data_IF_993553831734
#
_entry.id   IF_993553831734
#
_cell.length_a   1.000
_cell.length_b   1.000
_cell.length_c   1.000
_cell.angle_alpha   90.00
_cell.angle_beta   90.00
_cell.angle_gamma   90.00
#
_symmetry.space_group_name_H-M   'P 1'
#
loop_
_entity.id
_entity.type
_entity.pdbx_description
1 polymer ?
#
# COMPACT_ATOMS: atom_id res chain seq x y z
N UNK A 1 -56.62 -24.82 20.82
CA UNK A 1 -56.21 -23.84 19.66
C UNK A 1 -54.63 -24.58 19.64
N UNK A 2 -54.65 -24.83 18.06
CA UNK A 2 -53.50 -25.38 17.28
C UNK A 2 -53.47 -24.30 16.54
N UNK A 3 -52.36 -23.16 16.27
CA UNK A 3 -51.56 -22.28 15.62
C UNK A 3 -51.05 -23.06 14.63
N UNK A 4 -51.30 -23.51 13.32
CA UNK A 4 -51.15 -23.87 12.22
C UNK A 4 -50.21 -22.93 11.61
N UNK A 5 -49.21 -22.92 12.00
CA UNK A 5 -48.51 -21.88 11.18
C UNK A 5 -48.20 -22.47 8.92
N UNK A 6 -48.84 -21.32 8.29
CA UNK A 6 -48.88 -21.62 7.35
C UNK A 6 -47.70 -21.29 6.87
N UNK A 7 -47.17 -22.67 5.54
CA UNK A 7 -45.50 -22.54 5.20
C UNK A 7 -45.19 -21.04 4.21
N UNK A 8 -43.96 -20.95 5.17
CA UNK A 8 -43.28 -19.52 3.96
C UNK A 8 -42.97 -19.56 2.59
N UNK A 9 -44.57 -19.53 1.65
CA UNK A 9 -44.10 -19.55 0.18
C UNK A 9 -42.65 -18.83 -0.65
N UNK A 10 -41.86 -19.51 -0.68
CA UNK A 10 -40.68 -18.70 -1.41
C UNK A 10 -41.26 -18.52 -3.05
N UNK A 11 -41.76 -16.95 -3.16
CA UNK A 11 -41.85 -17.03 -4.40
C UNK A 11 -40.93 -16.93 -5.41
N UNK A 12 -40.41 -17.52 -6.20
CA UNK A 12 -39.60 -17.67 -7.21
C UNK A 12 -39.48 -16.20 -7.64
N UNK A 13 -37.71 -15.73 -7.58
CA UNK A 13 -37.49 -14.30 -8.45
C UNK A 13 -38.29 -13.70 -9.58
N UNK A 14 -38.70 -13.13 -9.58
CA UNK A 14 -39.77 -12.71 -10.48
C UNK A 14 -38.53 -12.51 -11.87
N UNK A 15 -38.87 -12.56 -12.87
CA UNK A 15 -37.65 -12.73 -14.48
C UNK A 15 -37.47 -11.23 -14.25
N UNK A 16 -36.18 -10.91 -14.56
CA UNK A 16 -36.04 -9.20 -14.14
C UNK A 16 -36.08 -9.08 -15.80
N UNK A 17 -37.24 -8.29 -16.08
CA UNK A 17 -37.28 -7.70 -17.56
C UNK A 17 -35.95 -7.02 -18.07
N UNK A 18 -34.95 -7.23 -19.09
CA UNK A 18 -33.60 -6.56 -19.54
C UNK A 18 -32.65 -7.00 -19.31
N UNK A 19 -32.61 -8.32 -18.42
CA UNK A 19 -30.96 -8.95 -18.36
C UNK A 19 -30.75 -9.21 -20.26
N UNK A 20 -29.39 -8.42 -20.26
CA UNK A 20 -29.01 -9.06 -21.62
C UNK A 20 -28.18 -10.24 -21.38
N UNK A 21 -28.52 -11.86 -22.02
CA UNK A 21 -28.30 -13.29 -22.53
C UNK A 21 -27.66 -13.77 -22.80
N UNK A 22 -27.53 -12.81 -24.50
CA UNK A 22 -26.65 -13.57 -25.23
C UNK A 22 -25.60 -11.87 -25.91
N UNK A 23 -24.18 -12.94 -25.32
CA UNK A 23 -22.85 -12.00 -24.96
C UNK A 23 -22.01 -12.65 -26.53
N UNK A 24 -22.56 -13.77 -27.43
CA UNK A 24 -21.61 -13.80 -28.61
C UNK A 24 -21.21 -13.00 -28.97
N UNK A 25 -21.41 -12.18 -29.19
CA UNK A 25 -20.58 -10.77 -30.27
C UNK A 25 -20.37 -9.55 -29.00
N UNK A 26 -20.65 -9.77 -27.43
CA UNK A 26 -20.40 -8.47 -26.20
C UNK A 26 -19.46 -9.35 -25.72
N UNK A 27 -18.55 -8.29 -24.75
CA UNK A 27 -17.99 -8.49 -24.29
C UNK A 27 -18.71 -8.56 -23.02
N UNK A 28 -18.19 -9.89 -22.39
CA UNK A 28 -18.29 -10.54 -20.90
C UNK A 28 -17.63 -9.62 -19.63
N UNK A 29 -17.79 -10.24 -18.65
CA UNK A 29 -17.51 -9.56 -17.39
C UNK A 29 -16.23 -10.54 -17.31
N UNK A 30 -16.30 -11.62 -18.36
CA UNK A 30 -14.45 -12.33 -17.65
C UNK A 30 -13.90 -11.88 -18.86
N UNK A 31 -14.04 -11.47 -19.95
CA UNK A 31 -12.94 -11.20 -20.50
C UNK A 31 -12.80 -9.58 -20.42
N UNK A 32 -13.76 -8.34 -19.61
CA UNK A 32 -13.18 -7.18 -19.14
C UNK A 32 -12.37 -7.14 -18.28
N UNK A 33 -12.27 -8.10 -17.20
CA UNK A 33 -11.92 -8.42 -16.22
C UNK A 33 -10.45 -9.30 -16.10
N UNK A 34 -10.44 -9.68 -17.55
CA UNK A 34 -9.23 -10.57 -17.64
C UNK A 34 -9.15 -11.93 -16.97
N UNK A 35 -10.51 -12.29 -16.34
CA UNK A 35 -10.41 -13.60 -15.25
C UNK A 35 -10.08 -14.62 -15.64
N UNK A 36 -9.65 -15.08 -16.88
CA UNK A 36 -9.14 -16.40 -17.07
C UNK A 36 -7.38 -16.44 -16.72
N UNK A 37 -6.69 -14.67 -17.11
CA UNK A 37 -5.42 -14.92 -16.63
C UNK A 37 -4.94 -14.78 -14.70
N UNK A 38 -6.00 -14.07 -14.47
CA UNK A 38 -6.37 -14.03 -12.44
C UNK A 38 -6.84 -14.96 -12.38
N UNK A 39 -7.28 -16.00 -12.75
CA UNK A 39 -7.41 -17.11 -11.63
C UNK A 39 -7.15 -18.21 -12.68
N UNK A 40 -6.26 -18.29 -13.29
CA UNK A 40 -5.23 -19.98 -13.90
C UNK A 40 -4.07 -19.10 -12.85
N UNK A 41 -3.79 -18.31 -12.39
CA UNK A 41 -2.49 -17.41 -11.98
C UNK A 41 -2.30 -18.59 -10.64
N UNK A 42 -3.06 -19.55 -10.14
CA UNK A 42 -2.84 -19.83 -9.06
C UNK A 42 -2.01 -21.15 -9.26
N UNK A 43 -0.70 -21.02 -9.84
CA UNK A 43 0.28 -22.67 -9.39
C UNK A 43 0.89 -23.15 -8.18
N UNK A 44 0.65 -24.35 -7.26
CA UNK A 44 0.52 -24.53 -6.28
C UNK A 44 2.35 -25.37 -6.59
N UNK A 45 3.07 -25.46 -5.70
CA UNK A 45 4.16 -26.44 -5.74
C UNK A 45 4.12 -27.21 -4.59
N UNK A 46 2.99 -27.45 -4.02
CA UNK A 46 3.00 -28.71 -3.10
C UNK A 46 1.46 -29.06 -3.02
N UNK A 47 0.96 -29.98 -2.73
CA UNK A 47 -0.22 -30.88 -3.16
C UNK A 47 -0.64 -30.48 -1.18
N UNK A 48 -0.57 -29.47 -0.83
CA UNK A 48 -0.99 -29.11 1.36
C UNK A 48 -2.33 -28.38 0.49
N UNK A 49 -3.17 -28.43 1.43
CA UNK A 49 -4.40 -27.55 1.35
C UNK A 49 -3.90 -25.98 1.53
N UNK A 50 -3.53 -26.07 2.29
CA UNK A 50 -3.39 -24.45 2.80
C UNK A 50 -2.55 -23.36 1.85
N UNK A 51 -1.26 -24.35 1.22
CA UNK A 51 -0.84 -23.68 0.08
C UNK A 51 -1.49 -22.54 -0.52
N UNK A 52 -3.24 -23.02 -1.26
CA UNK A 52 -3.98 -22.09 -2.11
C UNK A 52 -4.29 -20.63 -1.22
N UNK A 53 -4.28 -20.59 -0.01
CA UNK A 53 -4.74 -19.48 0.75
C UNK A 53 -2.90 -18.64 0.86
N UNK A 54 -1.94 -19.58 0.65
CA UNK A 54 -0.74 -18.47 0.73
C UNK A 54 -0.78 -18.04 -0.29
N UNK A 55 -0.86 -18.36 -1.49
CA UNK A 55 -0.45 -18.11 -3.01
C UNK A 55 -1.63 -16.50 -2.96
N UNK A 56 -3.40 -17.17 -2.72
CA UNK A 56 -4.43 -15.90 -2.70
C UNK A 56 -4.29 -14.67 -2.16
N UNK A 57 -3.85 -15.07 -0.52
CA UNK A 57 -3.60 -13.68 -0.34
C UNK A 57 -2.40 -12.64 -0.56
N UNK A 58 -1.41 -13.33 -0.97
CA UNK A 58 -0.16 -12.30 -1.83
C UNK A 58 -0.46 -11.71 -3.40
N UNK A 59 -1.39 -12.38 -3.55
CA UNK A 59 -1.46 -12.03 -4.87
C UNK A 59 -3.12 -11.18 -4.87
N UNK A 60 -3.94 -11.01 -3.95
CA UNK A 60 -5.00 -10.24 -3.33
C UNK A 60 -4.21 -8.30 -2.93
N UNK A 61 -2.94 -9.03 -2.24
CA UNK A 61 -2.27 -8.18 -1.64
C UNK A 61 -1.18 -7.38 -2.92
N UNK A 62 -0.88 -7.83 -3.89
CA UNK A 62 -0.44 -7.17 -4.63
C UNK A 62 -0.90 -6.55 -5.66
N UNK A 63 -2.85 -6.71 -5.72
CA UNK A 63 -3.75 -6.29 -6.78
C UNK A 63 -3.71 -4.80 -5.99
N UNK A 64 -3.58 -5.23 -4.91
CA UNK A 64 -4.56 -3.55 -3.70
C UNK A 64 -2.95 -2.88 -3.90
N UNK A 65 -1.83 -3.23 -3.59
CA UNK A 65 -0.75 -2.60 -3.72
C UNK A 65 -0.76 -1.91 -5.06
N UNK A 66 -1.46 -2.26 -5.84
CA UNK A 66 -1.26 -1.54 -8.09
C UNK A 66 -2.46 -0.53 -7.98
N UNK A 67 -3.21 -0.56 -7.14
CA UNK A 67 -4.15 0.67 -6.77
C UNK A 67 -3.96 0.95 -5.98
N UNK A 68 -3.32 1.17 -4.49
CA UNK A 68 -2.35 2.22 -4.18
C UNK A 68 -1.30 2.87 -5.01
N UNK A 69 -0.58 2.54 -5.19
CA UNK A 69 0.40 3.30 -6.22
C UNK A 69 -0.12 4.07 -7.69
N UNK A 70 -1.07 3.21 -8.38
CA UNK A 70 -1.96 4.21 -9.38
C UNK A 70 -2.80 5.68 -8.72
N UNK A 71 -3.14 5.64 -7.45
CA UNK A 71 -3.88 6.66 -7.00
C UNK A 71 -2.84 7.04 -5.82
N UNK A 72 -1.63 6.94 -5.63
CA UNK A 72 -0.17 7.59 -4.97
C UNK A 72 0.20 8.54 -6.09
N UNK A 73 0.23 8.08 -7.51
CA UNK A 73 1.07 9.05 -8.43
C UNK A 73 0.31 9.99 -8.97
N UNK A 74 -1.27 8.85 -9.37
CA UNK A 74 -1.90 10.36 -9.46
C UNK A 74 -2.56 11.67 -8.30
N UNK A 75 -2.11 11.11 -6.68
CA UNK A 75 -1.82 12.31 -5.90
C UNK A 75 -0.92 13.58 -6.35
N UNK A 76 0.32 12.63 -6.35
CA UNK A 76 1.54 13.23 -6.17
C UNK A 76 1.47 14.55 -7.77
N UNK A 77 0.99 13.58 -8.94
CA UNK A 77 0.60 14.74 -10.42
C UNK A 77 -0.17 16.02 -9.83
N UNK A 78 -1.33 15.77 -8.65
CA UNK A 78 -2.67 16.60 -8.64
C UNK A 78 -1.59 17.60 -7.38
N UNK A 79 -0.96 17.12 -6.69
CA UNK A 79 0.14 18.42 -6.07
C UNK A 79 1.24 19.26 -6.66
N UNK A 80 1.44 18.35 -7.41
CA UNK A 80 2.85 18.97 -8.70
C UNK A 80 1.58 20.46 -9.32
N UNK A 81 0.72 20.23 -9.51
CA UNK A 81 -0.36 21.03 -10.40
C UNK A 81 -1.06 21.83 -9.60
N UNK A 82 -0.70 21.73 -7.93
CA UNK A 82 -1.49 22.96 -7.57
C UNK A 82 -2.72 22.45 -7.10
N UNK A 83 -3.25 21.16 -7.62
CA UNK A 83 -4.82 20.56 -6.92
C UNK A 83 -5.02 19.74 -6.01
N UNK A 84 -4.80 20.60 -5.11
CA UNK A 84 -5.11 19.75 -3.70
C UNK A 84 -6.28 18.95 -3.31
N UNK A 85 -7.53 19.73 -3.39
CA UNK A 85 -8.43 18.75 -3.60
C UNK A 85 -8.60 17.86 -4.24
N UNK A 86 -8.35 17.40 -5.51
CA UNK A 86 -8.02 16.36 -6.07
C UNK A 86 -7.16 15.13 -5.75
N UNK A 87 -6.01 15.52 -5.49
CA UNK A 87 -5.25 14.77 -4.25
C UNK A 87 -5.86 14.20 -2.92
N UNK A 88 -6.50 15.25 -2.38
CA UNK A 88 -7.63 14.37 -1.34
C UNK A 88 -8.48 13.13 -1.31
N UNK A 89 -9.32 13.28 -2.23
CA UNK A 89 -10.30 12.54 -3.00
C UNK A 89 -8.99 11.19 -3.17
N UNK A 90 -8.12 11.01 -3.87
CA UNK A 90 -7.40 10.10 -4.29
C UNK A 90 -6.66 9.68 -3.13
N UNK A 91 -6.25 10.55 -2.14
CA UNK A 91 -5.05 9.71 -1.25
C UNK A 91 -6.69 9.26 -0.10
N UNK A 92 -7.10 9.53 0.66
CA UNK A 92 -8.80 9.07 0.83
C UNK A 92 -9.02 7.37 0.18
N UNK A 93 -8.95 7.12 -1.25
CA UNK A 93 -8.63 6.32 -2.02
C UNK A 93 -7.85 5.22 -1.04
N UNK A 94 -6.89 5.93 -1.22
CA UNK A 94 -5.17 5.37 -0.80
C UNK A 94 -5.36 4.48 0.44
N UNK A 95 -5.84 5.37 1.81
CA UNK A 95 -6.11 4.90 2.99
C UNK A 95 -7.12 3.76 3.46
N UNK A 96 -8.53 3.73 2.27
CA UNK A 96 -9.04 2.83 2.31
C UNK A 96 -8.79 1.50 1.60
N UNK A 97 -7.83 1.61 0.57
CA UNK A 97 -7.17 0.57 -0.21
C UNK A 97 -6.32 0.29 0.80
N UNK A 98 -5.22 0.86 1.94
CA UNK A 98 -4.72 -0.02 2.60
C UNK A 98 -5.32 -0.53 4.12
N UNK A 99 -6.69 -0.10 4.57
CA UNK A 99 -7.58 -0.71 5.40
C UNK A 99 -7.63 -2.27 5.19
N UNK A 100 -8.16 -1.93 3.64
CA UNK A 100 -7.65 -3.67 3.47
C UNK A 100 -6.81 -4.17 3.34
N UNK A 101 -6.03 -3.90 2.60
CA UNK A 101 -4.52 -4.69 2.67
C UNK A 101 -4.27 -5.38 3.98
N UNK A 102 -4.52 -4.11 5.63
CA UNK A 102 -4.35 -4.37 6.37
C UNK A 102 -5.33 -6.20 7.19
N UNK A 103 -6.49 -5.57 6.55
CA UNK A 103 -7.41 -7.13 7.23
C UNK A 103 -7.16 -8.08 6.48
N UNK A 104 -6.61 -7.93 5.56
CA UNK A 104 -5.72 -9.27 4.57
C UNK A 104 -5.33 -10.83 5.38
N UNK A 105 -4.49 -9.74 6.49
CA UNK A 105 -3.53 -10.78 7.77
C UNK A 105 -4.29 -11.27 8.41
N UNK A 106 -5.69 -11.01 8.87
CA UNK A 106 -6.79 -11.69 9.47
C UNK A 106 -7.04 -13.35 8.82
N UNK A 107 -6.99 -13.13 7.81
CA UNK A 107 -7.16 -14.44 6.86
C UNK A 107 -6.18 -15.25 6.47
N UNK A 108 -4.66 -14.90 6.63
CA UNK A 108 -3.59 -15.50 6.82
C UNK A 108 -3.33 -16.17 8.32
N UNK A 109 -3.62 -15.34 9.17
CA UNK A 109 -3.71 -15.51 10.41
C UNK A 109 -4.37 -17.12 10.95
N UNK A 110 -5.37 -17.54 10.17
CA UNK A 110 -5.72 -18.79 10.30
C UNK A 110 -5.09 -19.48 10.08
N UNK A 111 -3.84 -19.65 9.21
CA UNK A 111 -2.85 -20.78 9.10
C UNK A 111 -1.73 -20.38 10.10
N UNK A 112 -1.97 -22.09 10.85
CA UNK A 112 -0.97 -22.31 11.96
C UNK A 112 0.81 -22.59 11.64
N UNK A 113 1.57 -22.73 12.26
CA UNK A 113 2.53 -22.93 12.53
C UNK A 113 3.27 -24.52 11.88
N UNK A 114 2.06 -25.76 12.07
CA UNK A 114 2.08 -26.71 12.24
C UNK A 114 1.88 -26.62 10.55
N UNK A 115 0.46 -26.40 9.92
CA UNK A 115 0.54 -26.30 8.66
C UNK A 115 1.59 -25.83 7.63
N UNK A 116 1.52 -24.28 8.65
CA UNK A 116 3.08 -24.07 7.25
C UNK A 116 3.99 -24.71 7.24
N UNK A 117 4.73 -25.05 7.97
CA UNK A 117 6.09 -25.98 8.33
C UNK A 117 5.74 -27.37 7.00
N UNK A 118 4.74 -28.11 6.87
CA UNK A 118 4.18 -28.71 5.78
C UNK A 118 4.72 -28.88 4.62
N UNK A 119 4.61 -27.66 4.07
CA UNK A 119 4.51 -26.84 2.78
C UNK A 119 6.01 -25.76 2.49
N UNK A 120 6.47 -25.59 3.62
CA UNK A 120 7.37 -24.25 3.82
C UNK A 120 8.80 -24.11 2.85
N UNK A 121 9.19 -25.70 2.77
CA UNK A 121 10.67 -26.05 2.32
C UNK A 121 10.60 -26.03 0.83
N UNK A 122 9.25 -26.21 -0.27
CA UNK A 122 9.21 -26.11 -1.66
C UNK A 122 8.75 -24.88 -1.67
N UNK A 123 8.52 -23.80 -1.00
CA UNK A 123 8.53 -22.57 -1.30
C UNK A 123 9.83 -21.87 -2.15
N UNK A 124 10.82 -22.29 -1.81
CA UNK A 124 12.40 -22.57 -1.93
C UNK A 124 12.75 -20.85 -1.34
N UNK A 125 13.05 -19.86 -2.19
CA UNK A 125 14.19 -18.67 -2.21
C UNK A 125 13.03 -17.38 -2.05
N UNK A 126 11.65 -17.68 -2.38
CA UNK A 126 10.78 -17.07 -2.13
C UNK A 126 10.61 -15.62 -1.50
N UNK A 127 10.50 -14.59 -1.68
CA UNK A 127 10.54 -14.00 -0.24
C UNK A 127 9.73 -12.10 -0.40
N UNK A 128 9.29 -11.84 0.05
CA UNK A 128 8.44 -10.63 0.10
C UNK A 128 9.65 -9.15 -0.03
N UNK A 129 10.72 -9.83 -0.31
CA UNK A 129 11.96 -8.30 -0.41
C UNK A 129 12.16 -8.00 -1.77
N UNK A 130 11.27 -9.42 -2.83
CA UNK A 130 10.91 -9.60 -4.32
C UNK A 130 10.08 -8.49 -5.02
N UNK A 131 9.42 -8.24 -4.01
CA UNK A 131 7.99 -7.80 -4.17
C UNK A 131 8.47 -5.93 -4.60
N UNK A 132 8.00 -5.68 -5.94
CA UNK A 132 8.98 -4.84 -7.10
C UNK A 132 7.69 -3.05 -5.94
N UNK A 133 6.33 -3.93 -6.24
CA UNK A 133 5.41 -2.86 -6.23
C UNK A 133 5.60 -2.27 -4.71
N UNK A 134 5.56 -3.44 -3.65
CA UNK A 134 6.07 -2.87 -2.60
C UNK A 134 7.09 -1.71 -2.18
N UNK A 135 8.22 -1.90 -2.83
CA UNK A 135 9.52 -0.95 -3.35
C UNK A 135 8.89 -0.07 -3.78
N UNK A 136 8.02 0.22 -4.69
CA UNK A 136 7.28 1.11 -5.27
C UNK A 136 6.60 2.20 -4.55
N UNK A 137 5.75 1.60 -3.66
CA UNK A 137 5.08 2.37 -2.36
C UNK A 137 6.34 3.08 -1.27
N UNK A 138 7.41 2.51 -0.76
CA UNK A 138 8.45 3.00 -0.22
C UNK A 138 8.92 4.43 -0.81
N UNK A 139 9.53 3.69 -2.31
CA UNK A 139 10.06 4.93 -3.19
C UNK A 139 9.02 6.29 -3.04
N UNK A 140 7.58 5.95 -3.22
CA UNK A 140 6.99 6.85 -3.67
C UNK A 140 6.64 8.04 -2.32
N UNK A 141 6.59 7.10 -1.09
CA UNK A 141 6.82 7.57 0.34
C UNK A 141 7.64 8.70 0.45
N UNK A 142 9.04 8.29 0.06
CA UNK A 142 10.30 8.55 0.45
C UNK A 142 11.29 7.90 0.98
N UNK A 143 11.06 6.49 1.40
CA UNK A 143 12.01 5.88 1.63
C UNK A 143 12.78 5.55 0.38
N UNK A 144 13.83 6.02 0.04
CA UNK A 144 15.10 5.52 -1.06
C UNK A 144 15.81 4.85 -0.63
N UNK A 145 16.06 3.30 -1.41
CA UNK A 145 17.19 2.38 -1.10
C UNK A 145 17.98 1.78 -2.46
N UNK A 146 18.95 2.19 -2.77
CA UNK A 146 19.38 2.03 -3.71
C UNK A 146 19.59 0.46 -4.03
N UNK A 147 20.28 -0.05 -3.17
CA UNK A 147 20.61 -1.49 -2.87
C UNK A 147 19.44 -2.35 -3.64
N UNK A 148 18.30 -2.53 -3.24
CA UNK A 148 17.35 -3.13 -3.86
C UNK A 148 17.51 -3.39 -5.03
N UNK A 149 18.19 -2.61 -6.04
CA UNK A 149 17.72 -2.31 -7.74
C UNK A 149 18.27 -3.43 -8.20
N UNK A 150 19.86 -3.95 -7.43
CA UNK A 150 20.22 -4.93 -8.15
C UNK A 150 19.46 -6.24 -8.33
N UNK A 151 17.96 -6.49 -7.49
CA UNK A 151 17.14 -7.70 -7.38
C UNK A 151 16.72 -8.01 -8.74
N UNK A 152 16.72 -6.53 -9.52
CA UNK A 152 16.17 -6.31 -10.54
C UNK A 152 16.74 -6.14 -11.94
N UNK A 153 17.91 -6.33 -11.98
CA UNK A 153 18.74 -5.95 -13.20
C UNK A 153 18.80 -7.01 -14.26
N UNK A 154 18.72 -8.26 -13.93
CA UNK A 154 17.92 -9.11 -14.93
C UNK A 154 16.63 -9.25 -15.67
N UNK A 155 15.34 -8.01 -14.98
CA UNK A 155 14.64 -7.83 -15.75
C UNK A 155 14.29 -6.07 -16.27
N UNK A 156 14.74 -5.99 -17.60
CA UNK A 156 15.00 -4.54 -17.78
C UNK A 156 14.02 -3.70 -17.74
N UNK A 157 13.32 -3.95 -17.72
CA UNK A 157 11.26 -3.27 -18.22
C UNK A 157 11.48 -2.64 -16.69
N UNK A 158 11.57 -3.96 -15.59
CA UNK A 158 11.13 -3.52 -14.61
C UNK A 158 12.13 -3.18 -13.71
N UNK A 159 13.54 -3.26 -13.86
CA UNK A 159 14.78 -2.25 -13.45
C UNK A 159 14.59 -1.16 -13.54
N UNK A 160 14.31 -0.28 -15.31
CA UNK A 160 13.61 0.82 -15.86
C UNK A 160 12.77 1.57 -14.59
N UNK A 161 11.37 0.71 -14.53
CA UNK A 161 10.68 1.46 -13.66
C UNK A 161 11.10 2.04 -12.43
N UNK A 162 12.07 1.16 -11.30
CA UNK A 162 12.34 1.25 -10.53
C UNK A 162 13.12 2.52 -10.03
N UNK A 163 14.12 2.36 -11.38
CA UNK A 163 15.23 3.48 -11.85
C UNK A 163 14.33 4.85 -11.69
N UNK A 164 13.64 4.97 -12.49
CA UNK A 164 12.41 5.81 -12.53
C UNK A 164 11.98 7.16 -11.22
N UNK A 165 11.43 5.63 -10.62
CA UNK A 165 10.85 5.73 -9.40
C UNK A 165 11.55 5.95 -7.83
N UNK A 166 12.75 5.75 -8.01
CA UNK A 166 13.82 6.12 -7.53
C UNK A 166 14.34 7.33 -7.42
N UNK A 167 14.25 7.87 -8.23
CA UNK A 167 14.59 9.15 -8.68
C UNK A 167 13.94 10.21 -9.18
N UNK A 168 12.15 9.59 -9.17
CA UNK A 168 11.66 10.81 -8.83
C UNK A 168 11.07 11.33 -7.33
N UNK A 169 10.99 12.62 -7.42
CA UNK A 169 10.29 12.89 -5.81
C UNK A 169 9.22 11.99 -5.53
N UNK A 170 9.16 12.35 -3.98
CA UNK A 170 7.83 11.45 -3.63
C UNK A 170 6.50 12.17 -2.61
N UNK A 171 5.76 11.64 -2.39
CA UNK A 171 4.69 12.44 -1.70
C UNK A 171 5.12 13.24 -1.27
N UNK A 172 6.11 13.25 0.04
CA UNK A 172 6.65 14.27 0.60
C UNK A 172 7.42 15.30 0.32
N UNK A 173 8.09 14.74 -0.93
CA UNK A 173 8.90 15.82 -1.74
C UNK A 173 7.99 16.92 -2.07
N UNK A 174 6.68 16.57 -2.39
CA UNK A 174 6.12 17.72 -3.60
C UNK A 174 5.00 18.33 -2.59
N UNK A 175 4.52 17.29 -0.94
CA UNK A 175 3.75 18.59 -0.51
C UNK A 175 4.75 19.74 0.30
N UNK A 176 6.26 19.32 0.79
CA UNK A 176 6.91 20.36 0.49
C UNK A 176 6.74 21.51 -0.59
N UNK A 177 6.97 21.78 -1.52
CA UNK A 177 6.81 22.13 -2.24
C UNK A 177 5.50 22.83 -2.58
N UNK A 178 4.51 22.03 -2.38
CA UNK A 178 3.48 22.75 -2.02
C UNK A 178 3.11 24.03 -0.49
N UNK A 179 3.77 23.71 0.13
CA UNK A 179 4.21 24.46 1.06
C UNK A 179 4.67 25.78 0.97
N UNK A 180 5.87 25.81 0.00
CA UNK A 180 6.65 27.12 -0.59
C UNK A 180 5.89 27.46 -2.13
N UNK A 181 5.03 26.87 -2.52
CA UNK A 181 4.35 27.52 -3.43
C UNK A 181 2.95 28.63 -2.68
N UNK A 182 2.51 27.64 -1.56
CA UNK A 182 1.65 28.70 -0.38
C UNK A 182 2.42 29.94 0.22
N UNK A 183 3.54 30.22 -0.31
CA UNK A 183 4.59 31.32 0.52
C UNK A 183 5.30 30.70 1.45
N UNK A 184 5.11 29.43 2.26
CA UNK A 184 5.95 29.57 3.45
C UNK A 184 7.23 29.48 2.93
N UNK A 185 7.90 29.39 4.25
CA UNK A 185 9.73 29.91 3.71
C UNK A 185 10.22 28.47 4.24
N UNK A 186 10.67 28.09 2.85
CA UNK A 186 11.69 26.66 3.00
C UNK A 186 12.63 26.73 2.05
N UNK A 187 13.43 25.92 2.82
CA UNK A 187 15.47 26.29 2.30
C UNK A 187 15.72 25.87 0.95
N UNK A 188 15.64 26.60 0.07
CA UNK A 188 15.89 26.24 -1.54
C UNK A 188 16.60 25.33 -1.83
N UNK A 189 17.12 24.51 -1.11
CA UNK A 189 17.71 23.35 -1.44
C UNK A 189 17.25 21.84 -1.30
N UNK A 190 15.78 22.42 -0.43
CA UNK A 190 14.74 21.13 -0.48
C UNK A 190 13.83 21.46 -1.69
N UNK A 191 13.73 22.32 -2.46
CA UNK A 191 12.57 22.23 -3.42
C UNK A 191 13.29 21.56 -4.62
N UNK A 192 14.73 21.55 -5.03
CA UNK A 192 15.23 20.53 -6.11
C UNK A 192 16.11 20.06 -5.70
N UNK A 193 15.89 19.34 -4.69
CA UNK A 193 17.00 18.07 -4.09
C UNK A 193 17.05 17.23 -5.30
N UNK A 194 18.43 16.18 -4.57
CA UNK A 194 18.52 14.94 -5.20
C UNK A 194 17.38 14.12 -4.56
N UNK A 195 16.33 13.64 -5.61
CA UNK A 195 15.19 12.81 -5.05
C UNK A 195 15.51 11.49 -4.81
N UNK A 196 16.49 11.07 -4.84
CA UNK A 196 17.48 9.65 -4.98
C UNK A 196 17.95 9.47 -3.67
N UNK A 197 18.18 10.49 -2.46
CA UNK A 197 18.73 10.27 -1.53
C UNK A 197 17.31 10.17 -0.42
N UNK A 198 17.85 9.45 0.70
CA UNK A 198 16.46 9.27 1.94
C UNK A 198 16.46 11.37 1.92
N UNK A 199 14.93 11.27 2.27
CA UNK A 199 14.60 12.83 2.78
C UNK A 199 15.11 12.83 4.54
N UNK A 200 15.93 13.88 4.81
CA UNK A 200 16.14 14.31 5.87
C UNK A 200 15.58 14.87 6.88
N UNK A 201 15.16 14.91 8.36
CA UNK A 201 14.24 16.96 8.62
C UNK A 201 15.16 17.92 8.52
N UNK A 202 14.30 18.86 8.52
CA UNK A 202 14.50 20.02 8.17
C UNK A 202 14.02 21.02 9.17
N UNK A 203 14.59 22.23 10.09
CA UNK A 203 13.96 23.12 10.75
C UNK A 203 13.11 23.76 9.74
N UNK A 204 13.10 24.29 8.55
CA UNK A 204 12.33 25.35 7.66
C UNK A 204 11.08 24.19 7.56
N UNK A 205 11.10 23.24 7.71
CA UNK A 205 10.02 22.49 7.10
C UNK A 205 9.29 21.83 8.31
N UNK A 206 9.94 22.36 9.20
CA UNK A 206 9.41 21.71 11.02
C UNK A 206 8.49 23.09 10.74
N UNK A 207 9.06 24.49 11.15
CA UNK A 207 8.66 25.74 10.77
C UNK A 207 7.30 26.07 10.09
N UNK A 208 7.14 25.59 8.79
CA UNK A 208 6.54 25.84 8.03
C UNK A 208 5.13 25.13 7.96
N UNK A 209 5.56 23.81 8.17
CA UNK A 209 4.31 23.03 9.37
C UNK A 209 3.38 23.74 10.42
N UNK A 210 4.63 23.93 11.00
CA UNK A 210 3.90 24.91 12.24
C UNK A 210 3.10 25.81 12.24
N UNK A 211 3.20 26.87 11.19
CA UNK A 211 2.38 27.94 10.78
C UNK A 211 1.91 27.30 10.42
N UNK A 212 1.53 26.23 9.60
CA UNK A 212 0.00 25.99 9.17
C UNK A 212 -0.93 25.55 9.88
N UNK A 213 -0.54 24.39 11.25
CA UNK A 213 -1.06 23.75 12.14
C UNK A 213 -1.75 24.94 13.21
N UNK A 214 -1.05 26.15 13.23
CA UNK A 214 -1.24 27.77 14.23
C UNK A 214 -2.54 28.60 13.72
N UNK A 215 -2.08 28.34 12.07
CA UNK A 215 -3.18 29.23 11.20
C UNK A 215 -4.44 28.51 10.40
N UNK A 216 -4.92 27.58 10.58
CA UNK A 216 -5.75 26.24 10.01
C UNK A 216 -6.77 27.23 9.26
N UNK A 217 -7.38 27.99 9.47
CA UNK A 217 -8.41 28.63 8.70
C UNK A 217 -7.48 29.39 7.33
N UNK A 218 -6.41 30.01 7.69
CA UNK A 218 -5.82 30.11 6.41
C UNK A 218 -5.14 29.27 5.65
N UNK A 219 -4.74 28.13 6.11
CA UNK A 219 -4.15 26.91 5.16
C UNK A 219 -5.02 25.47 5.43
N UNK A 220 -5.97 25.48 5.36
CA UNK A 220 -6.76 24.82 5.35
C UNK A 220 -6.18 23.69 4.69
N UNK A 221 -5.95 23.93 3.00
CA UNK A 221 -5.42 23.23 1.83
C UNK A 221 -4.32 21.98 2.73
N UNK A 222 -3.84 23.24 2.97
CA UNK A 222 -2.17 22.32 3.59
C UNK A 222 -2.31 21.52 5.04
N UNK A 223 -3.48 21.93 6.08
CA UNK A 223 -3.57 21.20 7.11
C UNK A 223 -4.00 19.87 7.06
N UNK A 224 -5.21 19.79 5.73
CA UNK A 224 -5.97 18.46 5.24
C UNK A 224 -4.82 18.04 4.42
N UNK A 225 -3.95 18.46 3.75
CA UNK A 225 -2.91 17.38 3.57
C UNK A 225 -2.15 16.44 4.03
N UNK A 226 -1.65 17.67 5.44
CA UNK A 226 -0.72 17.01 6.64
C UNK A 226 -1.27 15.84 7.02
N UNK A 227 -2.69 16.15 7.67
CA UNK A 227 -3.63 15.24 8.24
C UNK A 227 -3.48 13.74 7.48
N UNK A 228 -3.99 14.22 5.81
CA UNK A 228 -3.50 12.78 4.75
C UNK A 228 -2.35 12.22 5.10
N UNK A 229 -1.67 13.11 4.90
CA UNK A 229 0.22 12.03 4.72
C UNK A 229 0.40 11.35 6.43
N UNK A 230 -0.17 11.99 7.83
CA UNK A 230 -0.22 11.42 8.79
C UNK A 230 -1.13 10.13 8.63
N UNK A 231 -2.41 10.01 7.80
CA UNK A 231 -3.24 8.91 7.93
C UNK A 231 -2.59 7.98 6.71
N UNK A 232 -1.56 8.10 5.98
CA UNK A 232 -1.14 7.12 5.12
C UNK A 232 0.12 6.36 5.62
N UNK A 233 0.80 7.16 6.23
CA UNK A 233 1.71 6.72 7.08
C UNK A 233 1.54 5.87 8.32
N UNK A 234 0.24 6.32 8.86
CA UNK A 234 -0.22 5.42 10.23
C UNK A 234 -0.77 3.79 9.82
N UNK A 235 -1.77 4.24 8.82
CA UNK A 235 -2.27 3.19 7.81
C UNK A 235 -0.72 1.88 7.35
N UNK A 236 -0.16 2.51 6.60
CA UNK A 236 1.16 1.89 6.60
C UNK A 236 2.14 1.36 7.30
N UNK A 237 1.94 1.79 9.06
CA UNK A 237 2.95 1.55 9.83
C UNK A 237 1.76 0.38 11.09
N UNK A 238 0.64 0.54 11.00
CA UNK A 238 0.01 -1.15 11.34
C UNK A 238 -0.56 -2.01 10.06
N UNK A 239 -0.14 -1.76 8.98
CA UNK A 239 0.37 -3.16 8.51
C UNK A 239 1.53 -3.31 8.46
N UNK A 240 2.91 -3.02 8.54
CA UNK A 240 3.99 -3.39 8.60
C UNK A 240 3.78 -4.29 10.25
N UNK A 241 2.97 -3.57 11.19
CA UNK A 241 2.82 -4.43 12.74
C UNK A 241 2.26 -5.64 12.23
N UNK A 242 0.88 -5.66 11.36
CA UNK A 242 0.38 -6.49 11.71
C UNK A 242 0.87 -8.10 10.34
N UNK A 243 1.82 -7.57 9.60
CA UNK A 243 2.23 -7.96 8.73
C UNK A 243 3.21 -9.00 9.88
N UNK A 244 4.57 -7.98 10.78
CA UNK A 244 5.64 -8.92 11.62
C UNK A 244 4.82 -9.76 12.68
N UNK A 245 3.74 -9.48 13.42
CA UNK A 245 3.17 -9.99 14.06
C UNK A 245 2.43 -11.41 13.68
N UNK A 246 1.77 -11.42 12.00
CA UNK A 246 1.35 -12.67 11.56
C UNK A 246 2.77 -13.65 11.03
N UNK A 247 4.04 -12.66 10.97
CA UNK A 247 5.17 -13.57 10.22
C UNK A 247 5.61 -14.49 12.01
N UNK A 248 5.66 -13.83 13.15
CA UNK A 248 5.92 -13.59 14.13
C UNK A 248 5.03 -15.51 15.26
N UNK A 249 4.19 -15.21 14.47
CA UNK A 249 3.16 -15.95 15.04
C UNK A 249 3.01 -17.45 14.26
N UNK A 250 3.73 -17.17 12.82
CA UNK A 250 3.73 -18.64 12.09
C UNK A 250 4.84 -19.13 11.84
N UNK A 251 6.48 -18.17 12.25
CA UNK A 251 7.72 -18.86 11.98
C UNK A 251 8.56 -18.51 13.18
N UNK A 252 7.69 -17.55 13.99
CA UNK A 252 8.83 -17.29 15.26
C UNK A 252 9.53 -16.47 14.94
N UNK A 253 10.84 -16.42 15.24
CA UNK A 253 12.17 -15.99 15.52
C UNK A 253 13.15 -16.54 14.32
N UNK A 254 12.24 -17.57 13.19
CA UNK A 254 12.96 -18.44 12.49
C UNK A 254 13.83 -17.13 11.03
N UNK A 255 15.04 -17.44 10.87
CA UNK A 255 15.52 -16.67 9.40
C UNK A 255 14.32 -16.84 8.15
N UNK A 256 14.36 -15.42 7.75
CA UNK A 256 13.19 -15.92 6.63
C UNK A 256 13.75 -16.67 5.18
N UNK A 257 12.94 -17.18 4.41
CA UNK A 257 13.03 -17.82 3.42
C UNK A 257 14.61 -16.63 2.16
N UNK A 258 14.15 -15.15 2.50
CA UNK A 258 14.83 -14.58 1.32
C UNK A 258 16.33 -13.62 2.68
N UNK A 259 16.57 -14.51 3.58
CA UNK A 259 17.64 -14.31 3.94
C UNK A 259 17.83 -13.35 5.17
N UNK A 260 16.74 -12.84 5.76
CA UNK A 260 16.72 -11.74 6.50
C UNK A 260 16.87 -12.25 8.14
N UNK A 261 17.06 -11.67 8.63
CA UNK A 261 16.75 -11.63 9.85
C UNK A 261 15.51 -12.17 10.73
N UNK A 262 14.17 -12.31 9.88
CA UNK A 262 12.79 -12.40 10.12
C UNK A 262 12.49 -11.38 10.81
N UNK A 263 11.69 -11.73 12.21
CA UNK A 263 11.31 -10.51 13.06
C UNK A 263 11.93 -9.61 12.89
N UNK A 264 13.39 -9.55 13.16
CA UNK A 264 14.01 -8.47 13.81
C UNK A 264 14.72 -7.59 12.60
N UNK A 265 14.15 -8.32 11.66
CA UNK A 265 14.35 -7.31 10.44
C UNK A 265 12.94 -6.64 10.51
N UNK A 266 11.67 -6.93 10.62
CA UNK A 266 10.90 -6.49 10.69
C UNK A 266 10.68 -5.50 11.47
N UNK A 267 10.87 -5.85 12.61
CA UNK A 267 10.76 -4.87 13.94
C UNK A 267 11.59 -3.26 13.51
N UNK A 268 12.72 -3.32 12.82
CA UNK A 268 14.23 -2.17 12.31
C UNK A 268 12.92 -1.07 11.60
N UNK A 269 12.08 -2.17 10.61
CA UNK A 269 11.04 -1.51 9.47
C UNK A 269 10.22 -0.24 10.34
N UNK A 270 9.63 -1.25 11.54
CA UNK A 270 8.56 -0.05 12.08
C UNK A 270 8.95 1.19 12.46
N UNK A 271 10.42 1.25 12.58
CA UNK A 271 11.60 2.71 13.41
C UNK A 271 11.34 3.72 12.21
N UNK A 272 11.38 3.51 11.14
CA UNK A 272 11.34 4.35 9.91
C UNK A 272 10.29 5.45 9.74
N UNK A 273 10.17 6.71 9.76
CA UNK A 273 9.26 7.31 9.19
C UNK A 273 9.73 7.83 8.23
N UNK A 274 8.29 8.26 7.72
CA UNK A 274 8.10 8.68 5.91
C UNK A 274 7.97 10.10 5.95
N UNK A 275 7.36 11.21 6.97
CA UNK A 275 7.16 12.35 7.43
C UNK A 275 7.39 12.72 8.60
N UNK A 276 8.77 13.05 8.61
CA UNK A 276 8.86 12.65 10.53
C UNK A 276 9.04 14.40 10.72
N UNK A 277 8.61 15.64 10.19
CA UNK A 277 8.14 16.64 11.18
C UNK A 277 7.00 16.70 11.26
N UNK A 278 5.69 16.05 10.86
CA UNK A 278 4.52 15.94 11.13
C UNK A 278 4.24 15.18 12.33
N UNK A 279 4.66 14.48 12.63
CA UNK A 279 5.29 13.39 13.41
C UNK A 279 5.60 14.53 15.36
N UNK A 280 6.97 15.19 14.89
CA UNK A 280 7.66 15.88 15.98
C UNK A 280 7.06 16.95 15.76
N UNK A 281 6.26 17.53 15.77
CA UNK A 281 5.47 18.80 15.54
C UNK A 281 4.27 18.72 16.67
N UNK A 282 4.05 17.64 16.84
CA UNK A 282 2.47 17.27 17.97
C UNK A 282 3.03 17.78 19.29
N UNK A 283 4.03 17.71 19.63
CA UNK A 283 4.74 18.00 21.26
C UNK A 283 4.65 19.62 21.20
N UNK A 284 4.41 20.59 19.96
CA UNK A 284 4.87 22.36 19.76
C UNK A 284 3.98 22.67 19.08
N UNK A 285 2.58 22.20 18.74
CA UNK A 285 1.40 22.69 18.40
C UNK A 285 0.58 23.76 19.47
#
# INVERSE_FOLDING_TARGET
MTNEQKPFQQQAPQEETGIHTDFKNRMTYGEYLKLDQVLTAQERLSNHHDEMLFIIIHQVSELWMKLILHETYAAIASIKANDLPSSFKRLARVSKTQSQIIQAWDVLSTLTPTEYMEFREQLGQASGFQSYQYRLIEFALGHKTRAILKIYEKDKELHEKLVEAYQAPSLYDVSIQALANAGLAIDQHLIERDFSKPYVANDSVREAWLTVYRHVDRYWNLYQLGEKLVDIEDWLQQWRFRHMKTVERIIGFKVGTGGSSGVNYLKSVLEQRFFPELWDLRTEI
#
